data_IF_285696308790
#
_entry.id   IF_285696308790
#
_cell.length_a   1.000
_cell.length_b   1.000
_cell.length_c   1.000
_cell.angle_alpha   90.00
_cell.angle_beta   90.00
_cell.angle_gamma   90.00
#
_symmetry.space_group_name_H-M   'P 1'
#
loop_
_entity.id
_entity.type
_entity.pdbx_description
1 polymer ?
#
# COMPACT_ATOMS: atom_id res chain seq x y z
N UNK A 1 1.63 24.80 6.17
CA UNK A 1 1.52 24.93 7.54
C UNK A 1 1.30 25.76 8.56
N UNK A 2 2.55 26.99 8.57
CA UNK A 2 2.18 27.98 9.24
C UNK A 2 0.90 29.06 8.92
N UNK A 3 0.38 29.08 8.18
CA UNK A 3 -1.00 30.18 8.03
C UNK A 3 -2.30 28.80 8.61
N UNK A 4 -2.11 27.58 8.69
CA UNK A 4 -3.08 27.19 9.24
C UNK A 4 -3.16 26.04 10.53
N UNK A 5 -2.01 26.37 10.75
CA UNK A 5 -1.44 25.56 12.10
C UNK A 5 -0.74 26.85 13.16
N UNK A 6 -1.09 26.48 14.27
CA UNK A 6 0.40 27.24 15.71
C UNK A 6 1.45 27.09 15.19
N UNK A 7 2.40 28.12 16.19
CA UNK A 7 3.58 27.85 15.83
C UNK A 7 4.26 26.55 16.29
N UNK A 8 5.11 26.08 15.49
CA UNK A 8 5.76 24.18 16.34
C UNK A 8 4.96 23.51 15.63
N UNK A 9 3.91 23.46 15.30
CA UNK A 9 3.21 22.36 14.85
C UNK A 9 3.79 21.84 13.70
N UNK A 10 4.00 19.95 14.08
CA UNK A 10 4.53 19.23 13.11
C UNK A 10 4.06 18.23 12.27
N UNK A 11 4.17 17.26 11.54
CA UNK A 11 3.28 16.37 10.51
C UNK A 11 3.06 15.39 11.71
N UNK A 12 3.24 15.01 13.23
CA UNK A 12 3.53 13.96 14.00
C UNK A 12 1.96 14.41 14.98
N UNK A 13 1.99 16.01 14.95
CA UNK A 13 0.98 16.58 15.79
C UNK A 13 -0.84 16.38 14.95
N UNK A 14 -0.60 15.56 13.56
CA UNK A 14 -1.69 15.05 13.36
C UNK A 14 -2.31 13.73 13.75
N UNK A 15 -1.05 12.88 13.79
CA UNK A 15 -1.80 11.59 14.45
C UNK A 15 -2.55 11.45 15.41
N UNK A 16 -2.08 12.41 16.25
CA UNK A 16 -3.88 12.21 17.42
C UNK A 16 -4.70 12.99 16.95
N UNK A 17 -4.98 13.69 15.88
CA UNK A 17 -5.94 14.33 15.12
C UNK A 17 -6.76 13.14 14.68
N UNK A 18 -6.18 12.26 13.64
CA UNK A 18 -6.85 11.42 13.07
C UNK A 18 -7.26 10.16 13.76
N UNK A 19 -8.70 10.90 13.94
CA UNK A 19 -9.41 9.94 14.61
C UNK A 19 -10.51 9.13 13.73
N UNK A 20 -11.05 9.27 12.87
CA UNK A 20 -11.53 8.17 11.53
C UNK A 20 -13.02 8.07 12.32
N UNK A 21 -14.01 9.12 12.83
CA UNK A 21 -14.93 9.19 13.87
C UNK A 21 -16.15 8.59 12.73
N UNK A 22 -16.39 8.80 11.72
CA UNK A 22 -17.48 8.30 10.47
C UNK A 22 -16.80 6.96 10.09
N UNK A 23 -15.94 6.18 10.81
CA UNK A 23 -15.44 5.14 9.56
C UNK A 23 -16.34 4.05 10.10
N UNK A 24 -16.70 3.59 8.72
CA UNK A 24 -17.78 2.22 8.89
C UNK A 24 -17.16 1.22 7.89
N UNK A 25 -16.63 -0.16 8.09
CA UNK A 25 -15.84 -0.78 6.77
C UNK A 25 -17.16 -1.03 6.01
N UNK A 26 -18.31 -1.44 7.00
CA UNK A 26 -19.48 -2.01 6.48
C UNK A 26 -20.18 -1.55 5.02
N UNK A 27 -20.36 0.10 6.15
CA UNK A 27 -20.75 0.68 4.94
C UNK A 27 -19.84 1.08 3.43
N UNK A 28 -18.44 1.01 3.48
CA UNK A 28 -17.56 1.16 2.35
C UNK A 28 -17.41 -0.13 1.30
N UNK A 29 -17.88 -1.49 2.32
CA UNK A 29 -17.49 -2.78 1.26
C UNK A 29 -18.80 -2.43 0.19
N UNK A 30 -19.89 -2.05 1.06
CA UNK A 30 -21.44 -2.08 0.38
C UNK A 30 -21.11 -1.17 -0.73
N UNK A 31 -20.51 -0.10 -0.19
CA UNK A 31 -20.32 1.06 -1.12
C UNK A 31 -19.29 0.52 -2.96
N UNK A 32 -18.72 -0.01 -2.44
CA UNK A 32 -17.90 -0.49 -3.34
C UNK A 32 -18.22 -1.54 -4.15
N UNK A 33 -19.35 -2.85 -3.73
CA UNK A 33 -20.09 -3.70 -4.49
C UNK A 33 -21.30 -2.93 -5.22
N UNK A 34 -21.88 -1.82 -5.09
CA UNK A 34 -22.82 -1.06 -5.34
C UNK A 34 -22.09 -0.87 -6.66
N UNK A 35 -20.69 0.19 -6.59
CA UNK A 35 -20.06 0.57 -7.62
C UNK A 35 -19.48 -0.62 -8.61
N UNK A 36 -19.56 -1.97 -8.55
CA UNK A 36 -19.14 -2.97 -9.19
C UNK A 36 -17.97 -3.25 -9.14
N UNK A 37 -17.19 -2.78 -8.53
CA UNK A 37 -15.81 -2.78 -7.77
C UNK A 37 -15.25 -4.48 -7.67
N UNK A 38 -14.55 -5.05 -8.42
CA UNK A 38 -13.99 -6.85 -8.55
C UNK A 38 -12.83 -6.86 -7.31
N UNK A 39 -12.21 -5.45 -6.99
CA UNK A 39 -10.95 -5.38 -6.08
C UNK A 39 -10.76 -4.03 -5.54
N UNK A 40 -10.18 -4.13 -4.60
CA UNK A 40 -10.07 -2.23 -3.47
C UNK A 40 -8.52 -2.83 -3.40
N UNK A 41 -7.66 -1.64 -3.21
CA UNK A 41 -6.55 -2.11 -2.52
C UNK A 41 -6.54 -0.88 -1.50
N UNK A 42 -6.20 -0.95 -0.52
CA UNK A 42 -5.92 -0.15 0.79
C UNK A 42 -4.86 0.20 0.90
N UNK A 43 -4.39 2.06 1.01
CA UNK A 43 -2.88 2.26 1.89
C UNK A 43 -2.99 1.60 3.15
N UNK A 44 -2.05 0.48 3.43
CA UNK A 44 -1.11 -0.26 4.71
C UNK A 44 -0.46 1.02 5.64
N UNK A 45 0.41 1.48 4.37
CA UNK A 45 1.18 2.01 5.06
C UNK A 45 1.55 3.94 3.50
N UNK A 46 1.81 4.54 4.33
CA UNK A 46 2.52 5.67 3.10
C UNK A 46 3.61 6.07 3.23
N UNK A 47 4.13 7.21 2.39
CA UNK A 47 5.93 8.04 2.97
C UNK A 47 5.92 8.44 4.09
N UNK A 48 5.04 8.97 4.73
CA UNK A 48 4.90 9.32 6.38
C UNK A 48 5.30 8.50 7.24
N UNK A 49 5.12 6.66 6.60
CA UNK A 49 5.62 5.49 7.54
C UNK A 49 4.51 5.54 9.05
N UNK A 50 3.60 6.33 8.76
CA UNK A 50 2.09 6.05 9.55
C UNK A 50 1.52 4.42 9.00
N UNK A 51 1.43 3.25 10.07
CA UNK A 51 0.62 2.33 9.54
C UNK A 51 -0.99 2.62 10.24
N UNK A 52 -1.84 2.03 9.10
CA UNK A 52 -3.58 1.21 9.49
C UNK A 52 -3.69 0.58 10.19
N UNK A 53 -2.63 -0.07 10.51
CA UNK A 53 -2.89 -1.49 11.26
C UNK A 53 -1.64 -1.02 12.50
N UNK A 54 -2.09 -1.94 13.73
CA UNK A 54 -1.20 -2.06 14.36
C UNK A 54 0.23 -2.86 14.02
N UNK A 55 1.09 -1.99 13.06
CA UNK A 55 2.70 -2.68 13.62
C UNK A 55 3.21 -3.45 14.67
N UNK A 56 3.89 -4.02 14.43
CA UNK A 56 5.25 -4.28 15.80
C UNK A 56 6.64 -3.43 15.61
N UNK A 57 7.06 -3.05 14.18
CA UNK A 57 7.42 -2.24 13.93
C UNK A 57 7.26 -0.83 13.42
N UNK A 58 5.89 -0.27 13.63
CA UNK A 58 5.49 0.76 13.91
C UNK A 58 4.83 1.14 15.27
N UNK A 59 5.60 0.77 16.05
CA UNK A 59 5.41 1.20 17.84
C UNK A 59 5.19 2.53 17.72
N UNK A 60 3.55 3.26 18.28
CA UNK A 60 4.06 4.59 18.86
C UNK A 60 3.57 5.20 17.90
N UNK A 61 3.58 5.01 16.40
CA UNK A 61 3.23 5.73 15.09
C UNK A 61 2.37 4.89 14.27
N UNK A 62 1.16 4.40 14.85
CA UNK A 62 -0.07 3.96 13.78
C UNK A 62 -1.67 3.98 14.48
N UNK A 63 -2.30 3.43 13.60
CA UNK A 63 -3.39 3.71 13.98
C UNK A 63 -4.61 3.38 15.32
N UNK A 64 -3.51 2.14 15.62
CA UNK A 64 -4.07 2.25 16.82
C UNK A 64 -3.58 2.57 18.15
N UNK A 65 -2.16 2.72 18.16
CA UNK A 65 -1.44 3.62 19.39
C UNK A 65 -2.02 4.67 19.82
N UNK A 66 -2.00 5.66 18.21
CA UNK A 66 -1.94 7.55 18.07
C UNK A 66 -2.83 7.91 17.67
N UNK A 67 -3.20 7.15 16.57
CA UNK A 67 -4.71 7.48 15.77
C UNK A 67 -6.16 7.22 15.74
N UNK A 68 -6.82 6.56 15.24
CA UNK A 68 -8.80 6.20 15.42
C UNK A 68 -8.44 5.22 16.43
N UNK A 69 -7.29 4.52 17.74
CA UNK A 69 -7.72 3.48 18.21
C UNK A 69 -8.50 1.96 17.84
N UNK A 70 -8.00 2.13 16.41
CA UNK A 70 -8.70 0.38 15.78
C UNK A 70 -7.84 0.46 14.84
N UNK A 71 -7.60 -0.98 14.25
CA UNK A 71 -7.61 -1.61 13.36
C UNK A 71 -8.34 -1.66 11.80
N UNK A 72 -7.72 -0.54 10.90
CA UNK A 72 -8.33 0.20 9.79
C UNK A 72 -7.92 -0.77 8.48
N UNK A 73 -7.38 -1.49 8.79
CA UNK A 73 -6.95 -2.46 7.55
C UNK A 73 -7.69 -3.84 7.66
N UNK A 74 -7.86 -4.43 9.30
CA UNK A 74 -8.14 -5.78 9.54
C UNK A 74 -9.93 -5.10 9.52
N UNK A 75 -10.20 -3.92 9.78
CA UNK A 75 -11.69 -4.29 9.76
C UNK A 75 -12.31 -3.89 8.81
N UNK A 76 -11.95 -3.34 7.43
CA UNK A 76 -12.13 -3.03 6.09
C UNK A 76 -11.85 -4.47 5.50
N UNK A 77 -10.90 -4.98 5.55
CA UNK A 77 -10.54 -6.66 5.47
C UNK A 77 -11.51 -7.75 5.39
N UNK A 78 -12.03 -7.77 6.88
CA UNK A 78 -13.06 -8.41 7.27
C UNK A 78 -14.28 -8.09 6.76
N UNK A 79 -14.84 -7.06 6.89
CA UNK A 79 -16.11 -6.20 5.60
C UNK A 79 -16.31 -6.55 4.63
N UNK A 80 -15.13 -6.26 3.64
CA UNK A 80 -15.12 -6.71 2.51
C UNK A 80 -15.39 -8.32 2.32
N UNK A 81 -14.47 -9.22 3.14
CA UNK A 81 -14.51 -10.79 2.80
C UNK A 81 -15.80 -11.03 3.70
N UNK A 82 -16.83 -10.14 4.27
CA UNK A 82 -17.63 -11.02 4.88
C UNK A 82 -19.31 -10.60 4.05
N UNK A 83 -18.97 -9.62 3.60
CA UNK A 83 -20.30 -9.19 2.35
C UNK A 83 -19.75 -8.84 1.38
N UNK A 84 -19.40 -9.47 0.54
CA UNK A 84 -18.88 -9.21 -0.71
C UNK A 84 -17.76 -10.16 -1.28
N UNK A 85 -18.06 -9.76 -3.37
CA UNK A 85 -17.04 -11.56 -3.56
C UNK A 85 -15.76 -10.33 -4.13
N UNK A 86 -15.53 -9.22 -3.41
CA UNK A 86 -14.30 -7.99 -3.67
C UNK A 86 -13.18 -8.61 -3.12
N UNK A 87 -11.86 -8.76 -4.11
CA UNK A 87 -10.47 -9.20 -3.85
C UNK A 87 -10.00 -7.86 -2.85
N UNK A 88 -9.55 -8.08 -2.04
CA UNK A 88 -8.96 -7.39 -0.78
C UNK A 88 -7.19 -6.98 -1.38
N UNK A 89 -7.00 -5.98 -1.56
CA UNK A 89 -5.28 -5.72 -1.69
C UNK A 89 -4.42 -4.58 -0.67
N UNK A 90 -3.10 -4.75 -0.48
CA UNK A 90 -2.53 -3.67 0.53
C UNK A 90 -1.93 -2.88 -0.50
N UNK A 91 -1.71 -1.84 0.15
CA UNK A 91 -0.66 -0.91 -0.68
C UNK A 91 0.58 -0.84 0.42
N UNK A 92 1.57 -0.55 -0.15
CA UNK A 92 2.67 -0.97 1.13
C UNK A 92 4.00 0.24 0.87
N UNK A 93 4.34 1.33 0.97
CA UNK A 93 5.70 2.38 0.54
C UNK A 93 6.58 1.96 1.80
N UNK A 94 7.22 1.43 0.36
CA UNK A 94 9.18 0.95 0.46
C UNK A 94 9.87 1.88 1.25
N UNK A 95 9.66 2.85 1.22
CA UNK A 95 10.53 3.80 2.41
C UNK A 95 9.74 4.84 2.98
N UNK A 96 10.40 5.53 4.11
CA UNK A 96 9.94 6.74 5.09
C UNK A 96 10.64 7.96 4.91
N UNK A 97 9.86 9.06 4.54
CA UNK A 97 10.63 10.13 4.50
C UNK A 97 11.30 10.41 5.90
N UNK A 98 10.63 10.28 7.15
CA UNK A 98 11.38 10.89 8.53
C UNK A 98 12.19 9.42 9.21
N UNK A 99 12.12 8.26 8.48
CA UNK A 99 12.60 7.43 9.40
C UNK A 99 14.32 7.46 9.44
N UNK A 100 15.12 7.52 10.49
CA UNK A 100 16.29 7.99 10.74
C UNK A 100 17.52 6.85 9.84
N UNK A 101 17.06 5.28 9.86
CA UNK A 101 17.64 4.51 9.42
C UNK A 101 17.65 4.27 7.43
N UNK A 102 15.93 4.93 7.22
CA UNK A 102 16.29 5.17 5.78
C UNK A 102 17.06 6.65 5.38
N UNK A 103 16.68 7.46 6.33
CA UNK A 103 17.89 8.46 5.66
C UNK A 103 19.07 8.49 5.90
N UNK A 104 19.73 7.36 6.36
CA UNK A 104 21.04 6.82 7.13
C UNK A 104 21.62 5.90 5.85
N UNK A 105 20.44 4.77 5.34
CA UNK A 105 21.01 4.04 4.17
C UNK A 105 20.64 4.97 2.85
N UNK A 106 19.99 6.20 3.27
CA UNK A 106 20.14 6.89 1.84
C UNK A 106 21.53 7.68 1.65
N UNK A 107 21.90 8.45 2.52
CA UNK A 107 23.14 8.92 2.93
C UNK A 107 24.08 8.48 2.47
N UNK A 108 24.17 7.41 2.94
CA UNK A 108 25.45 5.88 2.06
C UNK A 108 25.73 5.45 0.45
N UNK A 109 24.43 6.04 0.78
CA UNK A 109 24.05 5.71 -1.28
C UNK A 109 23.25 4.16 -1.10
N UNK A 110 22.54 3.30 -0.34
CA UNK A 110 21.96 2.82 -0.44
C UNK A 110 23.10 1.53 0.03
N UNK A 111 24.17 1.45 0.43
CA UNK A 111 25.54 0.70 0.34
C UNK A 111 25.07 -0.35 1.98
N UNK A 112 24.07 0.08 2.78
CA UNK A 112 23.39 -0.95 4.06
C UNK A 112 21.85 -1.23 3.66
N UNK A 113 21.65 -2.19 4.36
CA UNK A 113 20.21 -1.75 4.16
C UNK A 113 19.40 -2.19 5.33
N UNK A 114 19.94 -1.15 6.54
CA UNK A 114 19.40 -1.70 8.04
C UNK A 114 18.22 -0.40 8.31
N UNK A 115 17.13 0.15 7.22
CA UNK A 115 15.72 0.18 7.38
C UNK A 115 15.61 -0.67 6.41
N UNK A 116 15.57 -1.59 5.58
CA UNK A 116 14.86 -3.02 5.23
C UNK A 116 14.70 -3.88 5.93
N UNK A 117 15.77 -4.15 6.63
CA UNK A 117 15.82 -5.40 7.33
C UNK A 117 15.17 -4.81 8.67
N UNK A 118 15.17 -3.45 9.56
CA UNK A 118 14.56 -3.49 10.52
C UNK A 118 13.23 -3.11 10.73
N UNK A 119 12.19 -2.50 9.32
CA UNK A 119 11.39 -2.06 9.28
C UNK A 119 10.64 -2.49 7.76
N UNK A 120 11.37 -2.15 6.77
CA UNK A 120 10.42 -2.48 5.33
C UNK A 120 10.26 -3.60 5.16
N UNK A 121 10.71 -5.03 5.33
CA UNK A 121 10.71 -6.24 4.99
C UNK A 121 9.75 -6.73 6.40
N UNK A 122 9.70 -6.52 7.41
CA UNK A 122 8.93 -6.97 8.43
C UNK A 122 7.87 -6.64 8.12
N UNK A 123 7.46 -5.82 8.16
CA UNK A 123 5.84 -5.05 7.88
C UNK A 123 5.37 -5.80 6.81
N UNK A 124 6.16 -6.12 5.66
CA UNK A 124 5.39 -6.42 4.20
C UNK A 124 5.20 -7.96 4.51
N UNK A 125 5.99 -8.66 5.30
CA UNK A 125 5.49 -10.30 5.78
C UNK A 125 4.42 -9.67 6.96
N UNK A 126 4.54 -9.15 7.48
CA UNK A 126 3.55 -9.14 8.73
C UNK A 126 2.21 -9.08 8.58
N UNK A 127 1.86 -8.02 7.20
CA UNK A 127 0.47 -7.80 6.66
C UNK A 127 0.21 -8.82 5.47
N UNK A 128 1.12 -9.64 4.98
CA UNK A 128 0.62 -10.64 4.08
C UNK A 128 -0.10 -12.04 5.28
N UNK A 129 1.08 -12.33 6.39
CA UNK A 129 0.77 -13.18 7.16
C UNK A 129 -1.00 -13.49 7.97
N UNK A 130 -0.72 -11.74 8.21
CA UNK A 130 -1.95 -11.05 9.00
C UNK A 130 -3.36 -11.29 8.30
N UNK A 131 -3.23 -10.29 7.10
CA UNK A 131 -4.76 -10.02 6.16
C UNK A 131 -4.68 -10.72 4.77
N UNK A 132 -3.36 -11.34 4.58
CA UNK A 132 -3.80 -12.18 3.95
C UNK A 132 -4.13 -11.96 2.28
N UNK A 133 -3.70 -10.53 1.59
CA UNK A 133 -4.19 -9.76 0.60
C UNK A 133 -4.47 -10.29 -0.49
N UNK A 134 -5.24 -10.17 -1.08
CA UNK A 134 -5.13 -10.72 -2.72
C UNK A 134 -4.61 -10.03 -3.76
N UNK A 135 -3.62 -8.44 -3.43
CA UNK A 135 -3.06 -7.57 -3.91
C UNK A 135 -2.58 -7.35 -2.53
N UNK A 136 -0.44 -7.41 -3.28
CA UNK A 136 0.38 -6.58 -2.64
C UNK A 136 0.75 -5.92 -3.26
N UNK A 137 0.59 -4.05 -3.29
CA UNK A 137 0.60 -3.00 -4.18
C UNK A 137 1.65 -2.39 -3.42
N UNK A 138 3.63 -2.18 -4.08
CA UNK A 138 4.13 -1.89 -3.33
C UNK A 138 4.72 -0.50 -4.33
N UNK A 139 5.38 0.67 -3.44
CA UNK A 139 5.61 1.71 -4.37
C UNK A 139 6.80 2.51 -3.11
N UNK A 140 7.49 3.81 -3.92
CA UNK A 140 8.29 4.34 -3.27
C UNK A 140 9.53 3.69 -3.57
N UNK A 141 9.77 2.44 -4.41
CA UNK A 141 10.93 1.72 -5.15
C UNK A 141 11.88 2.86 -5.36
N UNK A 142 11.53 3.63 -6.55
CA UNK A 142 12.73 4.85 -7.01
C UNK A 142 13.81 5.17 -7.00
N UNK A 143 13.94 5.19 -5.59
CA UNK A 143 15.39 5.66 -5.32
C UNK A 143 16.68 4.30 -4.80
N UNK A 144 16.27 3.19 -4.74
CA UNK A 144 16.89 1.90 -5.15
C UNK A 144 16.72 0.94 -5.69
N UNK A 145 17.40 -0.03 -6.16
CA UNK A 145 17.29 -1.30 -6.65
C UNK A 145 16.63 -2.45 -5.91
N UNK A 146 15.88 -3.37 -6.74
CA UNK A 146 15.36 -4.49 -6.03
C UNK A 146 16.65 -5.19 -4.89
N UNK A 147 17.60 -5.19 -5.28
CA UNK A 147 18.34 -5.76 -4.36
C UNK A 147 18.76 -4.89 -3.11
N UNK A 148 18.31 -3.48 -3.11
CA UNK A 148 18.19 -2.48 -1.62
C UNK A 148 17.30 -3.04 -1.20
N UNK A 149 16.13 -3.43 -1.64
CA UNK A 149 14.62 -3.81 -1.31
C UNK A 149 14.65 -4.64 -0.86
N UNK A 150 15.58 -5.72 -1.03
CA UNK A 150 15.60 -7.42 -0.76
C UNK A 150 14.34 -7.89 -1.46
N UNK A 151 13.87 -7.27 -2.76
CA UNK A 151 12.51 -7.81 -3.46
C UNK A 151 12.36 -9.04 -4.11
N UNK A 152 13.41 -9.87 -4.46
CA UNK A 152 13.21 -10.97 -5.07
C UNK A 152 12.79 -11.59 -3.80
N UNK A 153 14.22 -11.85 -2.61
CA UNK A 153 13.78 -12.91 -1.41
C UNK A 153 12.29 -12.70 -1.12
N UNK A 154 11.92 -11.50 -0.72
CA UNK A 154 10.61 -11.53 -0.17
C UNK A 154 9.63 -11.80 -1.43
N UNK A 155 9.37 -11.63 -2.60
CA UNK A 155 8.81 -12.26 -3.74
C UNK A 155 9.00 -13.85 -3.87
N UNK A 156 9.83 -14.09 -3.94
CA UNK A 156 10.74 -16.24 -4.13
C UNK A 156 9.31 -16.31 -2.58
N UNK A 157 9.44 -15.93 -1.51
CA UNK A 157 8.62 -16.07 -0.28
C UNK A 157 7.27 -16.22 -0.61
N UNK A 158 6.80 -14.68 -0.89
CA UNK A 158 5.11 -14.78 -1.22
C UNK A 158 5.04 -15.77 -1.87
N UNK A 159 5.27 -16.21 -3.09
CA UNK A 159 5.26 -17.33 -4.39
C UNK A 159 5.12 -18.72 -4.23
N UNK A 160 5.72 -18.86 -2.99
CA UNK A 160 6.50 -20.50 -2.57
C UNK A 160 5.71 -20.51 -1.38
N UNK A 161 5.99 -20.44 -0.38
CA UNK A 161 5.80 -19.94 0.98
C UNK A 161 4.80 -19.74 1.73
N UNK A 162 4.09 -18.32 1.25
CA UNK A 162 3.14 -17.23 1.93
C UNK A 162 1.95 -18.28 2.00
N UNK A 163 0.34 -17.62 3.01
CA UNK A 163 -0.37 -18.21 3.23
C UNK A 163 -0.95 -17.65 1.74
N UNK A 164 -0.73 -16.75 0.59
CA UNK A 164 -1.62 -16.38 -0.22
C UNK A 164 -0.77 -16.99 -1.58
N UNK A 165 0.03 -17.55 -1.35
CA UNK A 165 1.08 -18.31 -2.76
C UNK A 165 -0.07 -18.15 -3.79
N UNK A 166 -1.08 -18.72 -3.92
CA UNK A 166 -1.88 -19.21 -5.05
C UNK A 166 -2.51 -18.24 -5.73
N UNK A 167 -2.55 -17.13 -5.15
CA UNK A 167 -3.82 -16.48 -5.69
C UNK A 167 -3.32 -14.75 -5.57
N UNK A 168 -2.24 -15.08 -5.14
CA UNK A 168 -1.42 -13.10 -4.41
C UNK A 168 -0.96 -12.53 -5.82
N UNK A 169 -1.13 -11.48 -6.11
CA UNK A 169 -0.49 -10.45 -7.22
C UNK A 169 0.29 -9.36 -6.55
N UNK A 170 1.31 -9.15 -7.09
CA UNK A 170 1.99 -7.98 -6.87
C UNK A 170 1.86 -6.77 -8.61
N UNK A 171 2.21 -5.57 -8.37
CA UNK A 171 2.50 -4.71 -9.45
C UNK A 171 4.49 -5.01 -9.36
N UNK A 172 4.59 -4.09 -10.93
CA UNK A 172 5.92 -3.82 -10.67
C UNK A 172 6.99 -3.01 -10.40
N UNK A 173 6.43 -2.32 -9.17
CA UNK A 173 7.80 -1.20 -8.11
C UNK A 173 8.23 -1.71 -7.06
N UNK A 174 8.88 -3.13 -7.54
CA UNK A 174 9.91 -3.12 -6.69
C UNK A 174 11.11 -3.30 -6.63
N UNK A 175 11.30 -1.86 -7.57
CA UNK A 175 12.66 -1.43 -7.03
C UNK A 175 13.15 -0.72 -8.78
N UNK A 176 14.24 0.27 -8.61
CA UNK A 176 14.20 1.19 -9.48
C UNK A 176 14.52 0.93 -11.10
N UNK A 177 14.95 -0.64 -11.02
CA UNK A 177 14.76 -1.68 -12.08
C UNK A 177 13.80 -2.69 -12.77
N UNK A 178 12.85 -2.16 -11.71
CA UNK A 178 11.72 -3.47 -12.28
C UNK A 178 10.92 -2.79 -12.66
N UNK A 179 10.27 -1.36 -12.63
CA UNK A 179 8.97 -0.87 -13.36
C UNK A 179 9.13 -1.14 -14.99
N UNK A 180 7.84 -1.58 -15.49
CA UNK A 180 7.31 -2.31 -16.46
C UNK A 180 8.44 -3.88 -16.97
N UNK A 181 8.72 -4.18 -16.54
CA UNK A 181 9.58 -5.61 -16.52
C UNK A 181 9.20 -6.69 -15.34
N UNK A 182 9.31 -6.42 -14.19
CA UNK A 182 8.81 -7.49 -13.37
C UNK A 182 7.86 -7.06 -12.64
N UNK A 183 6.64 -8.50 -12.69
CA UNK A 183 5.10 -8.07 -11.89
C UNK A 183 4.18 -8.86 -12.10
N UNK A 184 3.02 -9.62 -11.04
CA UNK A 184 2.07 -9.78 -11.73
C UNK A 184 1.30 -8.90 -12.72
N UNK A 185 1.56 -7.42 -12.43
CA UNK A 185 1.31 -6.46 -13.40
C UNK A 185 1.93 -5.70 -13.52
N UNK A 186 1.32 -4.79 -14.57
CA UNK A 186 2.30 -3.75 -15.12
C UNK A 186 1.70 -1.84 -14.27
N UNK A 187 2.10 -1.24 -13.89
CA UNK A 187 1.63 -0.06 -13.85
C UNK A 187 2.77 1.22 -14.09
N UNK A 188 3.03 1.02 -15.62
CA UNK A 188 3.78 2.22 -16.12
C UNK A 188 3.74 3.30 -16.18
N UNK A 189 2.41 3.83 -16.23
CA UNK A 189 1.81 5.31 -15.60
C UNK A 189 0.62 5.35 -14.79
N UNK A 190 1.40 6.57 -13.30
CA UNK A 190 0.27 6.66 -12.65
C UNK A 190 -1.07 6.73 -12.50
N UNK A 191 -1.46 7.49 -13.96
CA UNK A 191 -3.03 7.76 -14.20
C UNK A 191 -3.40 7.12 -15.65
N UNK A 192 -4.57 7.30 -15.53
CA UNK A 192 -5.15 6.29 -16.57
C UNK A 192 -5.40 7.34 -17.68
N UNK A 193 -5.22 7.17 -18.76
CA UNK A 193 -5.74 8.10 -20.13
C UNK A 193 -6.63 7.63 -21.17
N UNK A 194 -7.52 8.23 -20.82
CA UNK A 194 -8.68 7.41 -22.32
C UNK A 194 -8.07 6.88 -23.63
N UNK A 195 -7.75 6.17 -24.07
CA UNK A 195 -7.33 5.24 -25.19
C UNK A 195 -6.19 4.73 -25.33
N UNK A 196 -5.27 5.25 -24.70
CA UNK A 196 -4.28 4.03 -24.38
C UNK A 196 -4.26 2.64 -23.98
N UNK A 197 -3.53 1.39 -24.34
CA UNK A 197 -3.64 0.40 -24.24
C UNK A 197 -2.80 0.13 -23.15
N UNK A 198 -3.56 -0.49 -21.92
CA UNK A 198 -2.47 -0.38 -21.10
C UNK A 198 -1.53 -1.87 -21.32
N UNK A 199 -0.67 -1.37 -21.50
CA UNK A 199 0.35 -2.60 -21.44
C UNK A 199 0.27 -4.07 -20.76
N UNK A 200 0.19 -5.25 -21.09
CA UNK A 200 -0.18 -6.39 -20.37
C UNK A 200 0.42 -7.67 -20.75
N UNK A 201 1.44 -8.02 -19.72
CA UNK A 201 1.23 -9.67 -20.16
C UNK A 201 0.88 -11.13 -20.55
N UNK A 202 -0.65 -10.66 -19.42
CA UNK A 202 -1.54 -11.48 -19.13
C UNK A 202 -2.98 -10.48 -19.74
N UNK A 203 -3.33 -11.55 -20.18
CA UNK A 203 -4.88 -10.58 -20.74
C UNK A 203 -6.24 -11.43 -19.22
N UNK A 204 -5.78 -11.39 -18.61
CA UNK A 204 -6.66 -11.90 -17.51
C UNK A 204 -6.95 -10.60 -16.19
N UNK A 205 -6.39 -9.47 -16.33
CA UNK A 205 -6.41 -9.07 -15.40
C UNK A 205 -5.74 -7.01 -15.96
N UNK A 206 -6.64 -6.49 -15.94
CA UNK A 206 -5.95 -5.38 -16.73
C UNK A 206 -6.27 -4.11 -15.07
N UNK A 207 -4.88 -3.51 -15.26
CA UNK A 207 -4.07 -2.83 -13.86
C UNK A 207 -4.29 -1.54 -14.38
N UNK A 208 -5.12 -0.38 -14.06
CA UNK A 208 -5.74 0.36 -14.18
C UNK A 208 -5.71 1.79 -12.99
N UNK A 209 -4.59 2.38 -12.76
CA UNK A 209 -4.81 3.33 -11.66
C UNK A 209 -5.68 4.54 -12.13
N UNK A 210 -6.52 5.05 -11.48
CA UNK A 210 -7.04 6.15 -11.48
C UNK A 210 -7.60 7.01 -10.20
N UNK A 211 -7.71 8.03 -10.37
CA UNK A 211 -8.15 9.32 -9.09
C UNK A 211 -9.10 10.00 -9.72
N UNK A 212 -9.73 10.03 -8.46
CA UNK A 212 -11.23 10.69 -8.63
C UNK A 212 -10.95 11.90 -8.60
N UNK A 213 -9.73 12.54 -8.06
CA UNK A 213 -9.47 14.33 -7.89
C UNK A 213 -7.87 14.16 -8.18
N UNK A 214 -7.30 15.00 -8.53
CA UNK A 214 -5.91 15.34 -8.58
C UNK A 214 -4.60 15.42 -7.65
N UNK A 215 -5.05 14.69 -6.53
CA UNK A 215 -4.53 14.18 -5.29
C UNK A 215 -4.68 13.09 -4.59
N UNK A 216 -3.64 12.31 -4.49
CA UNK A 216 -3.46 11.21 -3.36
C UNK A 216 -3.57 11.73 -1.66
N UNK A 217 -4.82 11.71 -1.41
CA UNK A 217 -5.18 12.33 0.22
C UNK A 217 -6.47 11.65 0.48
N UNK A 218 -7.07 11.62 1.65
CA UNK A 218 -6.55 10.60 2.93
C UNK A 218 -6.35 9.19 2.73
N UNK A 219 -7.44 8.52 1.97
CA UNK A 219 -7.77 7.25 1.33
C UNK A 219 -7.74 7.09 -0.02
N UNK A 220 -6.56 6.65 -0.75
CA UNK A 220 -6.31 6.19 -1.63
C UNK A 220 -7.05 4.88 -2.05
N UNK A 221 -7.81 4.86 -3.16
CA UNK A 221 -8.95 3.42 -3.32
C UNK A 221 -8.42 3.60 -4.54
N UNK A 222 -8.04 2.30 -4.65
CA UNK A 222 -7.74 2.12 -5.92
C UNK A 222 -8.86 0.67 -6.62
N UNK A 223 -10.40 0.89 -7.97
CA UNK A 223 -10.82 0.28 -8.14
C UNK A 223 -10.90 -0.16 -9.85
N UNK A 224 -10.71 -1.31 -10.34
CA UNK A 224 -11.03 -1.05 -12.30
C UNK A 224 -12.50 -1.68 -11.92
N UNK A 225 -12.75 -0.56 -13.08
CA UNK A 225 -14.60 -1.22 -13.41
C UNK A 225 -14.05 -1.73 -14.95
N UNK A 226 -14.46 -2.86 -15.24
CA UNK A 226 -14.29 -3.70 -16.63
C UNK A 226 -15.82 -2.81 -17.33
N UNK A 227 -15.45 -1.94 -18.92
CA UNK A 227 -16.24 -1.92 -19.34
C UNK A 227 -17.29 -2.85 -19.39
N UNK A 228 -18.46 -2.69 -19.32
CA UNK A 228 -19.74 -3.70 -20.05
C UNK A 228 -19.76 -4.12 -21.61
N UNK A 229 -19.65 -5.32 -21.60
CA UNK A 229 -19.64 -5.92 -22.89
C UNK A 229 -19.78 -7.09 -22.52
#
# INVERSE_FOLDING_TARGET
MLQNYRPDFTYADFGPMFKAEFYDPNRWANLFKKAGAKYIVLVSKHHEGFTNWPSNYSWNWNAVDVGPKRDLVGGLAQAIRSNTDIKFGLYHSMFEWFHPLFQKDQANGFHTQEFVKAKTMPELYEIVNKYKPDVVWSDGEWMASDIYWNSPEFIAWLYNDSPVKDSVLVNDRWGNNTRCKHGGFWDCTDRYTPGEEALHRDSSWGSLCSQQEESAGPSYFESVSPFAG
#
